data_IF_731365853782
#
_entry.id   IF_731365853782
#
_cell.length_a   1.000
_cell.length_b   1.000
_cell.length_c   1.000
_cell.angle_alpha   90.00
_cell.angle_beta   90.00
_cell.angle_gamma   90.00
#
_symmetry.space_group_name_H-M   'P 1'
#
loop_
_entity.id
_entity.type
_entity.pdbx_description
1 polymer ?
#
# COMPACT_ATOMS: atom_id res chain seq x y z
N UNK A 1 62.54 9.35 -25.40
CA UNK A 1 61.08 9.97 -25.04
C UNK A 1 60.71 9.87 -23.84
N UNK A 2 60.92 10.00 -22.25
CA UNK A 2 60.01 9.38 -21.27
C UNK A 2 58.96 10.45 -21.20
N UNK A 3 57.70 10.05 -21.08
CA UNK A 3 56.43 10.65 -21.25
C UNK A 3 55.93 10.95 -19.55
N UNK A 4 56.26 12.19 -18.87
CA UNK A 4 55.48 12.61 -17.88
C UNK A 4 54.47 12.29 -18.00
N UNK A 5 54.41 11.20 -16.57
CA UNK A 5 52.97 11.05 -15.97
C UNK A 5 52.45 12.04 -15.57
N UNK A 6 51.15 13.00 -16.07
CA UNK A 6 50.20 13.62 -15.08
C UNK A 6 49.44 13.15 -13.99
N UNK A 7 49.84 13.40 -12.44
CA UNK A 7 49.42 13.18 -11.19
C UNK A 7 48.32 14.19 -11.42
N UNK A 8 47.00 13.42 -10.86
CA UNK A 8 45.61 14.43 -10.51
C UNK A 8 46.38 15.08 -9.30
N UNK A 9 45.88 16.50 -8.95
CA UNK A 9 46.12 17.90 -7.68
C UNK A 9 44.88 17.10 -6.85
N UNK A 10 45.45 17.31 -5.59
CA UNK A 10 44.73 16.92 -4.42
C UNK A 10 43.49 17.58 -4.80
N UNK A 11 43.41 18.78 -4.87
CA UNK A 11 42.51 19.78 -5.31
C UNK A 11 41.38 19.22 -6.30
N UNK A 12 41.67 18.62 -7.38
CA UNK A 12 41.27 18.09 -8.14
C UNK A 12 40.00 16.84 -7.66
N UNK A 13 40.84 16.23 -6.98
CA UNK A 13 40.33 15.13 -5.83
C UNK A 13 39.03 15.54 -4.90
N UNK A 14 39.45 16.41 -4.34
CA UNK A 14 38.64 17.23 -3.51
C UNK A 14 37.52 17.33 -3.65
N UNK A 15 37.39 18.27 -5.25
CA UNK A 15 35.75 18.60 -5.64
C UNK A 15 35.70 17.62 -6.54
N UNK A 16 35.56 16.34 -7.07
CA UNK A 16 35.19 15.56 -7.78
C UNK A 16 34.26 14.64 -6.44
N UNK A 17 34.72 14.38 -5.09
CA UNK A 17 34.18 13.61 -4.01
C UNK A 17 33.38 14.37 -3.57
N UNK A 18 33.37 16.11 -3.46
CA UNK A 18 32.84 17.00 -3.06
C UNK A 18 31.20 16.95 -3.78
N UNK A 19 31.74 17.03 -4.95
CA UNK A 19 29.99 17.22 -6.10
C UNK A 19 29.35 15.39 -6.12
N UNK A 20 30.24 14.36 -5.40
CA UNK A 20 29.40 13.21 -5.11
C UNK A 20 28.82 12.85 -4.22
N UNK A 21 29.38 13.92 -3.07
CA UNK A 21 28.55 14.11 -1.40
C UNK A 21 27.56 15.07 -2.02
N UNK A 22 26.94 16.04 -2.60
CA UNK A 22 26.23 16.72 -3.34
C UNK A 22 25.15 15.59 -3.82
N UNK A 23 25.84 15.04 -4.74
CA UNK A 23 24.27 14.30 -5.91
C UNK A 23 23.85 12.78 -4.91
N UNK A 24 24.62 12.33 -4.13
CA UNK A 24 24.59 11.31 -3.37
C UNK A 24 23.31 11.81 -2.14
N UNK A 25 23.53 12.57 -1.84
CA UNK A 25 22.23 13.15 -0.84
C UNK A 25 20.97 13.34 -1.13
N UNK A 26 21.10 14.18 -2.60
CA UNK A 26 19.47 14.41 -3.23
C UNK A 26 19.33 13.11 -3.69
N UNK A 27 19.66 12.41 -4.08
CA UNK A 27 19.50 10.52 -4.66
C UNK A 27 18.61 9.84 -3.53
N UNK A 28 19.29 10.17 -2.28
CA UNK A 28 18.89 9.73 -1.25
C UNK A 28 17.48 9.92 -1.07
N UNK A 29 17.46 11.38 -0.61
CA UNK A 29 15.80 11.84 -0.33
C UNK A 29 14.95 11.58 -1.63
N UNK A 30 14.91 11.37 -3.09
CA UNK A 30 14.17 11.12 -3.94
C UNK A 30 14.19 9.70 -4.17
N UNK A 31 14.90 8.80 -3.40
CA UNK A 31 14.73 7.34 -3.27
C UNK A 31 13.66 7.05 -2.34
N UNK A 32 13.83 7.82 -1.43
CA UNK A 32 12.82 7.97 -0.13
C UNK A 32 11.54 7.94 -0.27
N UNK A 33 11.52 8.98 -1.00
CA UNK A 33 10.17 9.72 -1.64
C UNK A 33 9.22 8.51 -2.62
N UNK A 34 10.22 7.74 -3.93
CA UNK A 34 10.06 6.57 -4.31
C UNK A 34 9.34 6.02 -3.76
N UNK A 35 10.37 5.51 -2.77
CA UNK A 35 10.08 4.03 -1.66
C UNK A 35 8.43 3.68 -1.12
N UNK A 36 8.07 5.46 -0.35
CA UNK A 36 6.88 5.53 0.13
C UNK A 36 5.74 5.74 -0.89
N UNK A 37 5.89 6.56 -2.24
CA UNK A 37 4.84 6.29 -3.25
C UNK A 37 4.61 4.52 -3.87
N UNK A 38 5.42 4.15 -3.74
CA UNK A 38 5.48 2.45 -4.24
C UNK A 38 4.38 1.57 -3.33
N UNK A 39 4.99 1.94 -1.92
CA UNK A 39 3.58 1.27 -0.86
C UNK A 39 2.62 1.94 -0.90
N UNK A 40 2.26 3.02 -1.24
CA UNK A 40 1.12 3.65 -1.12
C UNK A 40 0.25 2.77 -2.03
N UNK A 41 1.12 3.07 -3.60
CA UNK A 41 0.07 2.41 -4.82
C UNK A 41 0.30 0.67 -4.73
N UNK A 42 1.10 0.11 -3.87
CA UNK A 42 0.75 -1.27 -3.56
C UNK A 42 -0.17 -1.23 -2.56
N UNK A 43 -0.51 -0.49 -1.69
CA UNK A 43 -2.13 -0.36 -0.84
C UNK A 43 -3.41 -0.78 -1.26
N UNK A 44 -2.95 0.29 -2.60
CA UNK A 44 -4.20 0.51 -3.72
C UNK A 44 -4.57 -0.86 -4.36
N UNK A 45 -3.27 -1.61 -4.89
CA UNK A 45 -3.46 -2.67 -5.30
C UNK A 45 -3.66 -3.66 -4.78
N UNK A 46 -3.18 -3.81 -3.47
CA UNK A 46 -3.33 -4.79 -2.58
C UNK A 46 -5.08 -5.02 -2.91
N UNK A 47 -6.05 -4.09 -1.88
CA UNK A 47 -6.91 -3.24 -1.72
C UNK A 47 -7.76 -4.23 -2.71
N UNK A 48 -7.31 -3.84 -4.01
CA UNK A 48 -8.82 -3.81 -5.07
C UNK A 48 -8.74 -4.89 -5.48
N UNK A 49 -7.07 -5.97 -5.64
CA UNK A 49 -7.59 -7.76 -5.25
C UNK A 49 -8.54 -8.15 -4.15
N UNK A 50 -8.69 -7.91 -3.08
CA UNK A 50 -8.96 -8.21 -1.91
C UNK A 50 -10.48 -8.04 -2.42
N UNK A 51 -10.89 -6.49 -2.89
CA UNK A 51 -12.41 -6.43 -3.33
C UNK A 51 -12.71 -7.49 -4.84
N UNK A 52 -11.67 -7.76 -5.38
CA UNK A 52 -11.96 -8.61 -6.62
C UNK A 52 -12.32 -9.90 -6.18
N UNK A 53 -11.76 -10.22 -5.20
CA UNK A 53 -11.91 -11.95 -4.76
C UNK A 53 -13.62 -11.62 -3.65
N UNK A 54 -13.25 -10.63 -2.52
CA UNK A 54 -14.74 -10.27 -2.03
C UNK A 54 -15.58 -10.79 -3.14
N UNK A 55 -15.96 -10.09 -4.36
CA UNK A 55 -16.91 -9.87 -5.25
C UNK A 55 -17.59 -11.54 -5.79
N UNK A 56 -15.86 -11.96 -5.76
CA UNK A 56 -16.39 -13.46 -6.37
C UNK A 56 -16.73 -14.08 -5.50
N UNK A 57 -16.15 -14.31 -4.33
CA UNK A 57 -16.95 -15.01 -2.77
C UNK A 57 -18.39 -14.38 -3.08
N UNK A 58 -18.54 -13.06 -2.96
CA UNK A 58 -20.05 -12.77 -3.39
C UNK A 58 -21.21 -13.51 -4.54
N UNK A 59 -20.34 -13.17 -5.60
CA UNK A 59 -21.29 -14.39 -6.64
C UNK A 59 -21.89 -15.67 -6.17
N UNK A 60 -20.80 -16.58 -5.92
CA UNK A 60 -21.16 -17.69 -6.13
C UNK A 60 -21.67 -17.86 -4.82
N UNK A 61 -21.58 -17.39 -3.32
CA UNK A 61 -22.24 -17.47 -1.69
C UNK A 61 -23.19 -16.50 -1.56
N UNK A 62 -23.27 -15.23 -2.05
CA UNK A 62 -24.61 -14.47 -1.90
C UNK A 62 -24.38 -13.72 -0.58
N UNK A 63 -23.28 -13.87 -0.10
CA UNK A 63 -22.79 -13.12 1.43
C UNK A 63 -21.57 -12.66 1.10
N UNK A 64 -20.85 -11.47 1.82
CA UNK A 64 -19.70 -11.82 1.78
C UNK A 64 -19.09 -12.83 3.07
N UNK A 65 -17.96 -12.82 3.18
CA UNK A 65 -17.01 -13.92 4.51
C UNK A 65 -17.04 -13.02 5.57
N UNK A 66 -17.37 -13.47 6.86
CA UNK A 66 -17.58 -12.99 8.10
C UNK A 66 -16.33 -12.58 8.62
N UNK A 67 -14.99 -13.10 8.01
CA UNK A 67 -14.14 -12.26 8.90
C UNK A 67 -12.84 -12.70 7.31
N UNK A 68 -12.04 -12.10 7.05
CA UNK A 68 -11.16 -12.25 6.44
C UNK A 68 -9.82 -11.17 7.38
N UNK A 69 -8.49 -12.13 7.56
CA UNK A 69 -7.47 -11.87 8.26
C UNK A 69 -6.63 -11.81 7.73
N UNK A 70 -5.61 -11.14 7.65
CA UNK A 70 -4.17 -10.73 7.14
C UNK A 70 -3.29 -12.18 7.12
N UNK A 71 -2.39 -12.18 6.22
CA UNK A 71 -2.41 -13.60 5.66
C UNK A 71 -3.45 -15.16 5.48
N UNK A 72 -4.82 -14.70 5.52
CA UNK A 72 -5.48 -15.90 5.69
C UNK A 72 -5.77 -16.00 4.29
N UNK A 73 -6.64 -16.85 3.94
CA UNK A 73 -7.25 -17.67 2.60
C UNK A 73 -8.78 -16.90 2.88
N UNK A 74 -9.51 -16.35 1.67
CA UNK A 74 -10.70 -16.44 1.58
C UNK A 74 -11.17 -17.33 0.27
N UNK A 75 -11.77 -18.51 1.29
CA UNK A 75 -12.24 -19.59 0.35
C UNK A 75 -14.20 -19.71 0.86
N UNK A 76 -14.71 -20.72 -0.32
CA UNK A 76 -15.59 -21.53 0.85
C UNK A 76 -16.43 -22.64 -0.65
N UNK A 77 -16.23 -23.45 -0.05
CA UNK A 77 -17.13 -24.68 -0.08
C UNK A 77 -15.99 -25.34 -1.54
N UNK A 78 -14.48 -25.33 -0.86
CA UNK A 78 -13.43 -25.90 -1.43
C UNK A 78 -12.95 -25.29 -2.83
N UNK A 79 -14.06 -23.87 -3.30
CA UNK A 79 -13.09 -22.45 -4.04
C UNK A 79 -12.37 -21.69 -3.11
N UNK A 80 -11.22 -21.60 -3.58
CA UNK A 80 -10.15 -20.27 -2.56
C UNK A 80 -10.17 -19.13 -4.10
N UNK A 81 -10.64 -18.30 -3.56
CA UNK A 81 -10.80 -16.69 -4.25
C UNK A 81 -9.42 -16.04 -3.94
N UNK A 82 -9.00 -15.94 -2.70
CA UNK A 82 -7.77 -15.41 -2.44
C UNK A 82 -6.81 -16.49 -1.78
N UNK A 83 -5.69 -16.95 -1.91
CA UNK A 83 -5.32 -17.74 -1.13
C UNK A 83 -4.51 -17.06 0.05
N UNK A 84 -4.08 -15.68 0.09
CA UNK A 84 -2.94 -15.35 0.47
C UNK A 84 -3.95 -13.76 0.82
N UNK A 85 -4.14 -13.05 1.58
CA UNK A 85 -4.56 -11.83 1.97
C UNK A 85 -3.52 -11.20 2.52
N UNK A 86 -3.25 -10.26 1.73
CA UNK A 86 -2.00 -9.18 1.93
C UNK A 86 -1.98 -8.98 3.29
N UNK A 87 -0.75 -8.37 3.36
CA UNK A 87 -0.16 -7.43 4.61
C UNK A 87 0.21 -5.76 3.98
N UNK A 88 -0.21 -5.00 4.81
CA UNK A 88 0.03 -3.68 4.66
C UNK A 88 1.59 -3.16 4.71
N UNK A 89 2.37 -2.82 3.30
CA UNK A 89 3.56 -2.84 3.33
C UNK A 89 4.33 -1.90 4.54
N UNK A 90 5.40 -2.25 4.78
CA UNK A 90 6.29 -1.54 6.54
C UNK A 90 7.61 -0.74 5.44
N UNK A 91 8.00 0.23 6.85
CA UNK A 91 7.00 0.80 7.26
C UNK A 91 5.88 2.03 7.22
N UNK A 92 5.19 1.96 8.15
CA UNK A 92 4.22 3.01 8.01
C UNK A 92 5.14 4.85 7.36
N UNK A 93 4.29 5.33 6.94
CA UNK A 93 4.22 6.45 6.47
C UNK A 93 3.74 7.48 6.01
N UNK A 94 4.08 8.83 6.29
CA UNK A 94 2.92 9.91 6.27
C UNK A 94 2.48 10.05 6.99
N UNK A 95 1.18 10.26 6.89
CA UNK A 95 -0.18 10.55 7.85
C UNK A 95 -0.30 8.97 8.70
N UNK A 96 0.22 8.13 7.67
CA UNK A 96 -0.45 6.55 8.93
C UNK A 96 0.85 6.47 9.68
N UNK A 97 0.10 6.19 10.64
CA UNK A 97 0.41 5.71 11.95
C UNK A 97 0.66 4.10 12.16
N UNK A 98 1.61 3.77 12.73
CA UNK A 98 2.21 2.33 12.81
C UNK A 98 0.88 1.45 12.97
N UNK A 99 0.15 2.40 14.25
CA UNK A 99 -0.98 1.06 14.12
C UNK A 99 -2.17 1.28 13.15
N UNK A 100 -2.27 2.50 12.10
CA UNK A 100 -3.18 2.19 11.16
C UNK A 100 -2.64 1.49 9.83
N UNK A 101 -1.66 1.38 10.06
CA UNK A 101 -1.09 0.84 8.75
C UNK A 101 -0.70 -0.97 8.66
N UNK A 102 -2.52 -0.98 8.37
CA UNK A 102 -3.07 -2.60 8.37
C UNK A 102 -4.25 -2.79 7.36
N UNK A 103 -4.53 -4.08 7.18
CA UNK A 103 -5.57 -4.07 6.47
C UNK A 103 -6.57 -5.03 7.20
N UNK A 104 -8.40 -3.84 7.77
CA UNK A 104 -9.03 -3.83 8.65
C UNK A 104 -10.30 -4.75 7.70
N UNK A 105 -10.43 -5.60 7.49
CA UNK A 105 -11.91 -6.23 6.74
C UNK A 105 -12.70 -6.02 7.92
N UNK A 106 -13.74 -5.39 7.83
CA UNK A 106 -15.27 -5.70 8.98
C UNK A 106 -16.05 -5.67 7.65
N UNK A 107 -16.90 -7.09 8.15
CA UNK A 107 -17.97 -7.78 7.28
C UNK A 107 -19.53 -6.75 7.84
N UNK A 108 -20.28 -6.58 6.99
CA UNK A 108 -21.73 -6.52 8.07
C UNK A 108 -22.49 -7.81 8.32
N UNK A 109 -22.09 -8.08 9.37
CA UNK A 109 -22.60 -9.30 9.75
C UNK A 109 -23.89 -9.52 9.75
N UNK A 110 -24.55 -10.81 9.47
CA UNK A 110 -25.83 -11.25 9.35
C UNK A 110 -27.07 -10.08 8.80
N UNK A 111 -27.55 -9.63 8.02
CA UNK A 111 -28.60 -8.99 7.61
C UNK A 111 -29.13 -7.85 8.78
N UNK A 112 -29.04 -6.65 8.27
CA UNK A 112 -29.79 -6.04 8.44
C UNK A 112 -30.72 -5.05 7.37
N UNK A 113 -31.82 -5.94 7.36
CA UNK A 113 -32.92 -5.46 6.38
C UNK A 113 -33.11 -6.37 4.59
N UNK A 114 -33.45 -5.57 4.09
CA UNK A 114 -32.92 -5.93 2.48
C UNK A 114 -31.50 -5.85 2.05
N UNK A 115 -30.86 -5.36 3.24
CA UNK A 115 -29.18 -5.42 2.78
C UNK A 115 -28.79 -6.26 2.96
N UNK A 116 -28.25 -7.36 1.88
CA UNK A 116 -27.45 -8.02 2.10
C UNK A 116 -26.18 -7.70 1.49
N UNK A 117 -25.21 -8.23 2.47
CA UNK A 117 -23.87 -7.86 2.32
C UNK A 117 -23.41 -6.94 1.79
N UNK A 118 -22.45 -5.94 2.83
CA UNK A 118 -21.60 -5.46 2.49
C UNK A 118 -20.32 -5.28 3.15
N UNK A 119 -19.06 -4.84 3.10
CA UNK A 119 -17.90 -4.62 4.23
C UNK A 119 -17.42 -3.66 3.56
N UNK A 120 -16.53 -3.66 4.90
CA UNK A 120 -15.45 -1.89 4.51
C UNK A 120 -13.79 -3.13 4.64
N UNK A 121 -13.20 -2.20 3.69
CA UNK A 121 -11.76 -3.13 4.33
C UNK A 121 -11.11 -1.30 4.81
N UNK A 122 -10.87 -0.94 5.77
CA UNK A 122 -9.56 0.02 6.31
C UNK A 122 -8.53 -0.37 5.94
N UNK A 123 -7.53 0.87 5.26
CA UNK A 123 -6.02 1.38 4.97
C UNK A 123 -5.96 2.52 5.50
N UNK A 124 -4.65 2.66 5.14
CA UNK A 124 -4.03 3.86 5.23
C UNK A 124 -3.23 4.55 3.80
N UNK A 125 -3.48 5.64 3.19
CA UNK A 125 -2.26 5.73 2.54
C UNK A 125 -1.55 7.05 3.29
N UNK A 126 -0.04 7.18 2.79
CA UNK A 126 0.98 8.27 3.23
C UNK A 126 0.86 9.46 2.69
N UNK A 127 0.53 9.19 1.43
CA UNK A 127 0.64 10.45 0.56
C UNK A 127 -0.76 10.37 -0.67
N UNK A 128 -0.95 11.73 -1.34
CA UNK A 128 -1.58 11.61 -2.30
C UNK A 128 -1.62 10.71 -3.55
N UNK A 129 -2.49 9.56 -3.58
CA UNK A 129 -2.10 8.62 -4.97
C UNK A 129 -3.15 7.91 -5.61
N UNK A 130 -2.78 8.03 -6.87
CA UNK A 130 -4.05 7.77 -7.46
C UNK A 130 -5.40 8.08 -7.45
N UNK A 131 -5.04 9.33 -6.99
CA UNK A 131 -6.61 10.49 -7.21
C UNK A 131 -7.07 10.12 -5.90
N UNK A 132 -6.72 9.40 -5.22
CA UNK A 132 -7.07 9.60 -3.75
C UNK A 132 -6.19 10.34 -2.95
N UNK A 133 -6.86 10.70 -1.70
CA UNK A 133 -5.88 11.80 -0.77
C UNK A 133 -5.09 11.00 0.25
N UNK A 134 -3.95 11.54 0.74
CA UNK A 134 -3.39 11.13 1.90
C UNK A 134 -4.40 10.72 2.93
N UNK A 135 -4.26 9.60 4.04
CA UNK A 135 -4.71 10.02 5.37
C UNK A 135 -5.65 8.15 5.54
N UNK A 136 -6.44 7.90 6.40
CA UNK A 136 -7.42 6.78 6.38
C UNK A 136 -8.44 7.03 4.98
N UNK A 137 -8.10 5.57 4.22
CA UNK A 137 -9.35 4.82 3.50
C UNK A 137 -10.26 3.85 3.95
N UNK A 138 -11.25 3.71 3.05
CA UNK A 138 -12.21 2.53 3.45
C UNK A 138 -12.44 2.52 1.51
N UNK A 139 -12.33 0.76 1.80
CA UNK A 139 -12.98 0.16 0.65
C UNK A 139 -14.39 -0.97 0.58
N UNK A 140 -15.26 -0.21 -0.06
CA UNK A 140 -16.49 -0.76 -0.15
C UNK A 140 -16.68 -1.92 -1.38
N UNK A 141 -17.92 -2.34 -1.51
CA UNK A 141 -17.87 -3.05 -3.24
C UNK A 141 -18.28 -1.56 -4.34
N UNK A 142 -18.76 -0.67 -3.35
CA UNK A 142 -18.81 0.53 -4.80
C UNK A 142 -17.24 1.34 -5.01
N UNK A 143 -16.39 0.44 -4.53
CA UNK A 143 -15.45 1.23 -4.80
C UNK A 143 -14.85 1.89 -3.26
N UNK A 144 -13.35 2.54 -3.55
CA UNK A 144 -12.75 3.51 -2.40
C UNK A 144 -12.63 4.89 -2.20
N UNK A 145 -13.35 5.25 -0.65
CA UNK A 145 -13.57 6.59 -0.50
C UNK A 145 -12.78 6.88 0.98
N UNK A 146 -12.48 8.32 0.43
CA UNK A 146 -11.71 8.98 1.99
C UNK A 146 -12.92 8.99 3.00
N UNK A 147 -11.71 8.59 3.85
CA UNK A 147 -12.62 9.51 5.30
C UNK A 147 -13.39 8.00 6.84
N UNK A 148 -13.67 8.31 7.35
CA UNK A 148 -14.17 7.57 9.51
C UNK A 148 -15.47 6.61 8.56
N UNK A 149 -14.80 5.00 8.66
CA UNK A 149 -16.14 4.50 8.76
C UNK A 149 -17.25 4.48 9.73
N UNK A 150 -17.89 5.70 9.43
CA UNK A 150 -19.20 6.15 9.86
C UNK A 150 -20.25 6.05 9.28
N UNK A 151 -20.34 5.01 8.39
CA UNK A 151 -22.21 4.71 8.79
C UNK A 151 -22.59 3.29 9.39
#
# INVERSE_FOLDING_TARGET
>A
MTKQKKGFTLIELLVVIAIIGILATLAVVALQQARKNARDAKRIADVRQMQTALELYFNDNQYYPDVVTDGGTIASNGVTYMNIVPSAPTPADGTCAAASNTYTYTGAGTAVGDYWGSYTIDFCLGGQTGGLDAGEKYATPGGIIDGSSTY
#
